data_IF_973505979987
#
_entry.id   IF_973505979987
#
_cell.length_a   1.000
_cell.length_b   1.000
_cell.length_c   1.000
_cell.angle_alpha   90.00
_cell.angle_beta   90.00
_cell.angle_gamma   90.00
#
_symmetry.space_group_name_H-M   'P 1'
#
loop_
_entity.id
_entity.type
_entity.pdbx_description
1 polymer ?
#
# COMPACT_ATOMS: atom_id res chain seq x y z
N UNK A 1 -34.43 33.85 46.17
CA UNK A 1 -35.80 33.84 46.48
C UNK A 1 -36.22 32.58 45.67
N UNK A 2 -36.46 31.05 46.17
CA UNK A 2 -37.56 30.71 47.21
C UNK A 2 -38.39 30.63 46.17
N UNK A 3 -38.43 28.99 46.13
CA UNK A 3 -39.98 28.05 46.71
C UNK A 3 -40.53 27.46 45.34
N UNK A 4 -40.53 26.45 44.88
CA UNK A 4 -40.45 25.18 46.24
C UNK A 4 -41.75 24.77 45.85
N UNK A 5 -42.16 23.02 45.73
CA UNK A 5 -43.06 22.01 45.92
C UNK A 5 -44.18 22.06 44.66
N UNK A 6 -44.85 20.66 44.62
CA UNK A 6 -44.73 19.34 45.32
C UNK A 6 -46.32 19.08 44.55
N UNK A 7 -46.31 17.54 44.07
CA UNK A 7 -47.01 16.28 44.52
C UNK A 7 -48.56 16.66 43.96
N UNK A 8 -48.95 15.36 43.78
CA UNK A 8 -49.79 14.40 43.89
C UNK A 8 -50.34 13.28 43.07
N UNK A 9 -50.16 12.39 42.94
CA UNK A 9 -51.29 11.45 43.17
C UNK A 9 -52.55 11.04 42.53
N UNK A 10 -53.27 10.48 42.10
CA UNK A 10 -53.33 8.53 42.30
C UNK A 10 -54.43 8.36 41.47
N UNK A 11 -54.37 7.01 41.25
CA UNK A 11 -55.01 5.76 41.48
C UNK A 11 -56.02 5.70 40.76
N UNK A 12 -56.72 4.27 40.06
CA UNK A 12 -57.10 3.29 40.53
C UNK A 12 -57.42 2.41 39.15
N UNK A 13 -56.74 1.14 38.51
CA UNK A 13 -57.75 0.05 39.04
C UNK A 13 -59.38 -0.67 38.11
N UNK A 14 -58.30 -1.79 37.43
CA UNK A 14 -59.32 -3.31 37.72
C UNK A 14 -60.07 -3.35 36.48
N UNK A 15 -60.00 -4.59 35.77
CA UNK A 15 -61.10 -6.13 35.95
C UNK A 15 -61.09 -6.52 34.36
N UNK A 16 -60.46 -6.95 34.42
CA UNK A 16 -60.65 -8.68 34.33
C UNK A 16 -62.19 -9.03 33.57
N UNK A 17 -61.52 -10.17 32.35
CA UNK A 17 -62.05 -11.51 31.92
C UNK A 17 -61.04 -12.17 31.31
N UNK A 18 -61.08 -13.71 31.52
CA UNK A 18 -61.52 -14.64 31.59
C UNK A 18 -61.83 -15.72 30.18
N UNK A 19 -61.28 -16.30 29.85
CA UNK A 19 -61.96 -17.38 28.87
C UNK A 19 -60.48 -18.12 27.89
N UNK A 20 -60.24 -19.12 28.10
CA UNK A 20 -60.54 -20.27 28.36
C UNK A 20 -59.46 -21.11 27.65
N UNK A 21 -59.14 -22.40 28.54
CA UNK A 21 -58.07 -23.88 28.12
C UNK A 21 -58.43 -24.06 27.07
N UNK A 22 -57.40 -24.77 26.03
CA UNK A 22 -58.02 -26.03 25.51
C UNK A 22 -56.08 -26.81 25.50
N UNK A 23 -55.79 -27.52 26.07
CA UNK A 23 -54.81 -28.36 26.17
C UNK A 23 -54.94 -29.29 24.79
N UNK A 24 -54.04 -29.57 23.98
CA UNK A 24 -53.39 -30.88 23.42
C UNK A 24 -51.90 -31.19 24.15
N UNK A 25 -51.65 -32.30 24.89
CA UNK A 25 -50.43 -32.74 24.55
C UNK A 25 -49.79 -33.35 23.62
N UNK A 26 -48.84 -33.92 23.03
CA UNK A 26 -48.31 -34.70 22.04
C UNK A 26 -46.43 -34.76 23.19
N UNK A 27 -46.53 -35.51 23.02
CA UNK A 27 -45.48 -36.71 23.40
C UNK A 27 -43.79 -35.99 22.99
N UNK A 28 -42.99 -35.67 23.86
CA UNK A 28 -41.63 -35.39 23.38
C UNK A 28 -40.71 -37.14 22.93
N UNK A 29 -40.56 -36.92 21.89
CA UNK A 29 -39.53 -38.08 21.34
C UNK A 29 -37.73 -37.23 22.03
N UNK A 30 -36.76 -38.75 22.33
CA UNK A 30 -35.65 -37.73 22.66
C UNK A 30 -34.95 -37.69 20.83
N UNK A 31 -34.67 -36.30 20.56
CA UNK A 31 -33.65 -36.06 19.68
C UNK A 31 -32.18 -36.26 20.03
N UNK A 32 -31.58 -37.19 19.23
CA UNK A 32 -29.99 -37.38 19.33
C UNK A 32 -29.28 -36.19 19.00
N UNK A 33 -28.75 -35.57 20.11
CA UNK A 33 -27.48 -34.47 19.94
C UNK A 33 -26.84 -34.84 18.89
N UNK A 34 -27.08 -33.59 18.05
CA UNK A 34 -26.14 -33.17 16.77
C UNK A 34 -25.75 -32.51 16.86
N UNK A 35 -24.35 -32.44 17.45
CA UNK A 35 -23.51 -31.11 17.58
C UNK A 35 -23.16 -30.83 15.96
N UNK A 36 -23.99 -29.90 15.55
CA UNK A 36 -23.58 -29.11 14.04
C UNK A 36 -22.66 -27.82 14.59
N UNK A 37 -21.41 -27.57 14.56
CA UNK A 37 -20.55 -26.60 14.13
C UNK A 37 -20.05 -26.68 12.90
N UNK A 38 -21.07 -25.86 12.77
CA UNK A 38 -21.35 -25.37 11.25
C UNK A 38 -21.14 -23.74 11.41
N UNK A 39 -19.88 -23.66 11.62
CA UNK A 39 -19.53 -22.23 11.51
C UNK A 39 -19.32 -21.81 10.18
N UNK A 40 -20.90 -21.10 10.17
CA UNK A 40 -21.96 -20.11 8.87
C UNK A 40 -20.92 -19.01 8.70
N UNK A 41 -19.92 -18.32 8.72
CA UNK A 41 -18.74 -17.39 8.17
C UNK A 41 -19.76 -16.42 7.94
N UNK A 42 -20.69 -15.57 8.02
CA UNK A 42 -22.09 -14.91 7.19
C UNK A 42 -21.93 -13.47 6.97
N UNK A 43 -22.81 -12.83 6.13
CA UNK A 43 -22.85 -11.70 5.94
C UNK A 43 -23.64 -10.87 7.49
N UNK A 44 -21.88 -9.70 7.04
CA UNK A 44 -22.39 -8.89 8.60
C UNK A 44 -20.68 -8.97 9.45
N UNK A 45 -19.95 -10.29 9.11
CA UNK A 45 -18.46 -9.92 9.89
C UNK A 45 -17.87 -8.74 9.65
N UNK A 46 -17.24 -8.11 10.88
CA UNK A 46 -16.48 -6.99 10.51
C UNK A 46 -15.31 -7.15 9.73
N UNK A 47 -14.76 -6.86 9.31
CA UNK A 47 -13.36 -6.64 8.60
C UNK A 47 -12.95 -5.14 8.71
N UNK A 48 -11.51 -5.39 9.52
CA UNK A 48 -10.52 -4.45 9.54
C UNK A 48 -9.68 -3.52 8.62
N UNK A 49 -9.76 -2.80 8.08
CA UNK A 49 -8.53 -2.24 6.82
C UNK A 49 -7.92 -1.06 7.31
N UNK A 50 -6.93 -0.91 8.10
CA UNK A 50 -6.04 -0.08 8.03
C UNK A 50 -4.93 0.04 7.73
N UNK A 51 -5.01 1.59 6.44
CA UNK A 51 -4.19 2.26 5.65
C UNK A 51 -3.11 3.14 6.39
N UNK A 52 -1.91 3.72 6.04
CA UNK A 52 -1.03 4.18 6.47
C UNK A 52 -1.35 5.75 6.56
N UNK A 53 -1.71 6.16 5.50
CA UNK A 53 -1.96 8.05 5.25
C UNK A 53 -2.72 8.13 4.28
N UNK A 54 -3.36 9.17 4.20
CA UNK A 54 -4.22 9.60 2.85
C UNK A 54 -3.57 10.58 2.04
N UNK A 55 -2.36 10.90 2.54
CA UNK A 55 -1.24 11.41 1.52
C UNK A 55 -0.81 10.89 0.27
N UNK A 56 -0.84 9.65 0.77
CA UNK A 56 -0.11 9.18 -1.00
C UNK A 56 -1.68 8.79 -1.39
N UNK A 57 -1.96 8.96 -2.66
CA UNK A 57 -3.05 9.36 -3.65
C UNK A 57 -3.06 7.52 -3.73
N UNK A 58 -2.66 6.47 -3.98
CA UNK A 58 -2.67 5.04 -4.20
C UNK A 58 -3.52 4.42 -2.98
N UNK A 59 -3.49 4.89 -1.33
CA UNK A 59 -3.64 4.18 -0.48
C UNK A 59 -5.21 4.85 0.13
N UNK A 60 -5.88 5.94 -0.84
CA UNK A 60 -7.12 6.47 -0.80
C UNK A 60 -7.76 5.33 -1.78
N UNK A 61 -7.57 4.97 -2.65
CA UNK A 61 -8.13 4.41 -4.04
C UNK A 61 -7.70 2.67 -3.41
N UNK A 62 -7.23 2.29 -2.81
CA UNK A 62 -6.51 1.03 -2.52
C UNK A 62 -7.57 0.69 -0.94
N UNK A 63 -8.02 1.66 -0.11
CA UNK A 63 -8.28 1.58 1.04
C UNK A 63 -9.94 1.23 0.11
N UNK A 64 -10.31 2.69 -0.72
CA UNK A 64 -11.65 2.67 -0.96
C UNK A 64 -12.63 1.07 -1.93
N UNK A 65 -10.97 0.84 -2.85
CA UNK A 65 -11.97 -0.52 -3.85
C UNK A 65 -12.12 -1.67 -2.82
N UNK A 66 -10.55 -1.72 -2.21
CA UNK A 66 -11.04 -2.98 -0.90
C UNK A 66 -12.16 -2.79 -0.33
N UNK A 67 -12.54 -1.60 0.51
CA UNK A 67 -13.81 -2.04 1.45
C UNK A 67 -15.18 -1.64 0.33
N UNK A 68 -14.79 -1.38 -0.97
CA UNK A 68 -16.42 -1.55 -1.95
C UNK A 68 -16.28 -3.05 -2.06
N UNK A 69 -15.68 -4.05 -2.33
CA UNK A 69 -15.12 -5.33 -2.31
C UNK A 69 -16.00 -6.05 -0.82
N UNK A 70 -15.18 -5.43 -0.17
CA UNK A 70 -15.70 -6.15 1.05
C UNK A 70 -17.54 -6.26 1.11
N UNK A 71 -17.81 -5.12 1.25
CA UNK A 71 -19.12 -4.79 1.26
C UNK A 71 -19.87 -5.53 0.34
N UNK A 72 -19.70 -5.50 -0.92
CA UNK A 72 -20.35 -6.11 -1.77
C UNK A 72 -20.75 -7.46 -1.42
N UNK A 73 -19.68 -7.78 -1.17
CA UNK A 73 -19.27 -9.63 -0.52
C UNK A 73 -20.30 -9.87 0.68
N UNK A 74 -20.88 -8.80 1.10
CA UNK A 74 -21.65 -8.48 2.35
C UNK A 74 -21.14 -8.51 3.87
N UNK A 75 -19.60 -8.21 3.82
CA UNK A 75 -18.71 -7.56 5.34
C UNK A 75 -19.47 -6.30 5.72
N UNK A 76 -19.03 -5.84 6.91
CA UNK A 76 -19.07 -4.72 7.34
C UNK A 76 -17.60 -4.25 7.50
N UNK A 77 -17.49 -3.01 7.06
CA UNK A 77 -15.86 -2.57 6.83
C UNK A 77 -15.80 -1.60 8.24
N UNK A 78 -14.33 -1.88 8.57
CA UNK A 78 -14.02 -0.52 9.55
C UNK A 78 -12.88 0.12 8.43
N UNK A 79 -13.01 1.24 7.84
CA UNK A 79 -11.61 1.28 6.45
C UNK A 79 -10.98 3.10 8.04
N UNK A 80 -10.02 2.49 8.03
CA UNK A 80 -8.82 3.96 9.04
C UNK A 80 -7.84 4.20 8.13
N UNK A 81 -7.20 5.63 8.48
CA UNK A 81 -5.91 5.85 7.93
C UNK A 81 -5.58 6.61 9.12
N UNK A 82 -4.19 5.84 9.03
CA UNK A 82 -3.33 6.61 10.46
C UNK A 82 -2.36 7.87 10.44
N UNK A 83 -2.08 8.56 8.99
CA UNK A 83 -1.66 9.90 8.83
C UNK A 83 -0.14 9.61 8.92
N UNK A 84 0.34 8.71 8.78
CA UNK A 84 1.54 8.13 8.58
C UNK A 84 2.23 8.32 10.30
N UNK A 85 1.25 7.99 11.59
CA UNK A 85 1.82 7.92 12.96
C UNK A 85 0.85 6.60 13.03
N UNK A 86 2.43 5.45 14.10
CA UNK A 86 2.47 4.35 14.51
C UNK A 86 1.60 4.49 15.49
N UNK A 87 1.94 5.02 16.73
CA UNK A 87 0.67 5.04 17.41
C UNK A 87 -0.81 5.35 16.84
N UNK A 88 -1.22 5.73 16.23
CA UNK A 88 -2.30 6.11 15.31
C UNK A 88 -3.11 4.82 15.16
N UNK A 89 -2.02 4.06 14.40
CA UNK A 89 -2.47 2.94 13.66
C UNK A 89 -2.47 1.55 14.89
N UNK A 90 -1.46 1.49 15.55
CA UNK A 90 -1.61 0.84 16.79
C UNK A 90 -2.99 0.55 17.66
N UNK A 91 -3.18 2.03 17.83
CA UNK A 91 -4.75 2.57 18.39
C UNK A 91 -5.94 2.04 17.41
N UNK A 92 -5.67 2.20 16.45
CA UNK A 92 -6.90 1.85 15.49
C UNK A 92 -7.16 0.50 15.14
N UNK A 93 -5.78 -0.66 15.11
CA UNK A 93 -5.98 -1.76 15.07
C UNK A 93 -6.66 -2.58 16.48
N UNK A 94 -6.55 -1.57 17.71
CA UNK A 94 -7.00 -2.33 19.18
C UNK A 94 -8.18 -2.07 18.89
N UNK A 95 -8.85 -0.73 18.29
CA UNK A 95 -10.26 -0.16 18.33
C UNK A 95 -10.85 -1.81 17.58
N UNK A 96 -10.65 -1.95 16.53
CA UNK A 96 -11.33 -2.48 15.84
C UNK A 96 -11.24 -4.53 16.00
N UNK A 97 -10.35 -4.58 17.11
CA UNK A 97 -10.17 -6.26 17.37
C UNK A 97 -11.20 -5.99 18.83
N UNK A 98 -11.46 -4.67 19.39
CA UNK A 98 -12.50 -4.59 20.32
C UNK A 98 -13.76 -4.87 20.14
N UNK A 99 -13.92 -3.89 18.87
CA UNK A 99 -15.21 -4.33 18.07
C UNK A 99 -15.62 -5.43 17.53
N UNK A 100 -14.80 -6.54 17.61
CA UNK A 100 -15.06 -7.75 17.08
C UNK A 100 -14.63 -8.33 15.27
N UNK A 101 -13.53 -7.53 15.26
CA UNK A 101 -13.30 -7.72 13.74
C UNK A 101 -12.47 -9.29 13.78
N UNK A 102 -13.04 -10.13 12.53
CA UNK A 102 -12.63 -11.25 12.37
C UNK A 102 -11.64 -11.52 11.36
N UNK A 103 -11.14 -10.53 10.95
CA UNK A 103 -9.54 -10.40 10.03
C UNK A 103 -9.87 -9.33 9.83
N UNK A 104 -7.49 -8.60 10.04
CA UNK A 104 -7.02 -7.54 9.72
C UNK A 104 -6.45 -7.41 8.57
N UNK A 105 -6.73 -6.41 7.85
CA UNK A 105 -6.06 -6.38 6.24
C UNK A 105 -5.10 -4.62 6.71
N UNK A 106 -3.89 -4.91 6.60
CA UNK A 106 -2.94 -3.79 7.56
C UNK A 106 -2.07 -3.63 6.24
N UNK A 107 -2.24 -2.51 5.98
CA UNK A 107 -0.83 -1.49 5.05
C UNK A 107 -0.45 -0.54 6.30
N UNK A 108 0.89 -1.46 6.60
CA UNK A 108 1.93 -1.26 8.14
C UNK A 108 2.62 0.23 8.07
N UNK A 109 2.35 1.15 8.92
CA UNK A 109 3.00 2.39 8.65
C UNK A 109 4.85 1.76 9.18
N UNK A 110 5.24 1.19 9.96
CA UNK A 110 6.03 0.30 10.31
C UNK A 110 6.23 -1.09 10.81
N UNK A 111 6.50 -1.64 9.49
CA UNK A 111 6.09 -3.75 9.62
C UNK A 111 6.61 -3.99 11.18
N UNK A 112 7.71 -3.25 11.48
CA UNK A 112 8.05 -4.19 13.08
C UNK A 112 7.73 -3.84 13.91
N UNK A 113 6.43 -2.79 14.05
CA UNK A 113 5.87 -1.95 15.12
C UNK A 113 4.92 -2.35 15.82
N UNK A 114 4.29 -3.62 15.16
CA UNK A 114 2.96 -4.22 14.95
C UNK A 114 3.12 -5.28 16.46
N UNK A 115 3.46 -6.14 16.65
CA UNK A 115 4.10 -7.06 17.36
C UNK A 115 3.08 -6.94 18.66
N UNK A 116 2.62 -6.46 19.54
CA UNK A 116 1.91 -6.29 20.84
C UNK A 116 0.75 -6.22 20.47
N UNK A 117 -0.15 -5.80 19.42
CA UNK A 117 -1.46 -5.73 19.15
C UNK A 117 -1.71 -7.10 17.97
N UNK A 118 -0.68 -7.71 17.52
CA UNK A 118 -1.35 -8.73 16.19
C UNK A 118 -1.48 -10.17 17.60
N UNK A 119 -0.14 -9.88 18.35
CA UNK A 119 -0.52 -10.89 19.40
C UNK A 119 -2.00 -10.97 20.07
N UNK A 120 -2.51 -9.69 20.92
CA UNK A 120 -4.03 -9.41 21.02
C UNK A 120 -5.33 -9.92 19.54
N UNK A 121 -4.45 -9.34 18.26
CA UNK A 121 -5.55 -10.21 17.47
C UNK A 121 -5.37 -11.79 17.28
N UNK A 122 -4.39 -12.05 17.55
CA UNK A 122 -4.25 -13.80 17.47
C UNK A 122 -5.16 -14.64 19.04
N UNK A 123 -5.21 -14.12 20.14
CA UNK A 123 -5.00 -14.45 21.41
C UNK A 123 -7.32 -14.29 20.88
N UNK A 124 -7.28 -13.44 20.30
CA UNK A 124 -9.21 -13.35 20.04
C UNK A 124 -9.85 -14.00 18.50
N UNK A 125 -8.44 -14.97 18.04
CA UNK A 125 -8.39 -15.81 16.86
C UNK A 125 -8.84 -14.44 15.96
N UNK A 126 -7.87 -13.65 15.98
CA UNK A 126 -8.71 -12.72 14.36
C UNK A 126 -6.93 -12.82 13.92
N UNK A 127 -7.72 -13.14 12.27
CA UNK A 127 -7.18 -13.04 11.27
C UNK A 127 -6.25 -11.89 10.55
N UNK A 128 -4.89 -12.07 10.43
CA UNK A 128 -4.28 -11.05 9.84
C UNK A 128 -3.72 -11.25 8.12
N UNK A 129 -3.99 -10.15 7.82
CA UNK A 129 -3.78 -9.94 5.97
C UNK A 129 -2.46 -8.98 5.84
N UNK A 130 -1.10 -9.13 5.75
CA UNK A 130 -0.47 -7.81 5.89
C UNK A 130 -0.86 -7.53 4.06
N UNK A 131 -1.21 -6.19 4.04
CA UNK A 131 -1.44 -5.50 2.52
C UNK A 131 -0.49 -4.48 2.09
N UNK A 132 0.47 -4.85 0.85
CA UNK A 132 0.99 -4.51 0.45
C UNK A 132 2.37 -4.37 0.70
N UNK A 133 2.53 -4.33 2.55
CA UNK A 133 3.59 -3.72 3.15
C UNK A 133 3.95 -5.31 3.59
N UNK A 134 4.88 -5.80 3.95
CA UNK A 134 5.31 -7.35 4.60
C UNK A 134 5.30 -6.28 6.24
N UNK A 135 4.52 -7.18 7.26
CA UNK A 135 4.75 -7.37 8.68
C UNK A 135 5.66 -8.05 9.39
N UNK A 136 6.92 -7.91 9.89
CA UNK A 136 7.85 -8.01 10.17
C UNK A 136 7.94 -8.05 11.71
N UNK A 137 8.94 -9.46 12.01
CA UNK A 137 9.30 -10.05 13.48
C UNK A 137 8.21 -10.31 14.45
N UNK A 138 6.67 -10.92 14.04
CA UNK A 138 5.51 -11.45 14.18
C UNK A 138 5.06 -12.77 13.36
N UNK A 139 4.74 -13.87 14.69
CA UNK A 139 4.36 -14.86 13.97
C UNK A 139 2.87 -15.41 13.91
N UNK A 140 2.21 -13.94 14.25
CA UNK A 140 1.03 -13.76 13.77
C UNK A 140 0.36 -12.90 12.67
N UNK A 141 1.21 -12.72 11.78
CA UNK A 141 0.69 -12.42 10.25
C UNK A 141 0.25 -14.09 9.45
N UNK A 142 -1.06 -14.11 8.94
CA UNK A 142 -1.64 -15.45 8.33
C UNK A 142 -1.31 -15.47 7.03
N UNK A 143 -1.63 -14.25 6.34
CA UNK A 143 -0.92 -13.96 5.01
C UNK A 143 0.06 -12.88 4.50
N UNK A 144 0.06 -12.54 3.18
CA UNK A 144 0.60 -11.50 2.43
C UNK A 144 -0.31 -10.89 1.13
N UNK A 145 -0.41 -10.15 1.12
CA UNK A 145 -0.87 -9.62 -0.54
C UNK A 145 -0.67 -8.62 -1.05
N UNK A 146 0.64 -8.43 -2.21
CA UNK A 146 1.51 -7.66 -2.59
C UNK A 146 1.91 -7.79 -3.76
N UNK A 147 2.43 -6.94 -4.33
CA UNK A 147 2.99 -7.51 -5.33
C UNK A 147 4.51 -7.46 -5.58
N UNK A 148 5.01 -8.20 -6.87
CA UNK A 148 6.22 -8.69 -7.21
C UNK A 148 7.53 -7.49 -6.95
N UNK A 149 7.49 -7.00 -5.26
CA UNK A 149 8.51 -5.75 -5.32
C UNK A 149 9.95 -5.78 -5.83
N UNK A 150 10.30 -6.93 -5.75
CA UNK A 150 11.72 -7.16 -6.64
C UNK A 150 11.75 -7.06 -8.27
N UNK A 151 10.89 -7.61 -8.61
CA UNK A 151 10.34 -7.02 -10.07
C UNK A 151 10.01 -5.92 -10.49
N UNK A 152 9.37 -4.82 -9.66
CA UNK A 152 9.09 -3.62 -9.78
C UNK A 152 10.35 -2.59 -10.04
N UNK A 153 11.15 -2.71 -9.17
CA UNK A 153 12.86 -2.35 -9.33
C UNK A 153 13.71 -2.65 -10.16
N UNK A 154 13.55 -4.30 -11.09
CA UNK A 154 13.62 -4.96 -11.97
C UNK A 154 13.73 -4.03 -13.07
N UNK A 155 12.32 -3.83 -13.27
CA UNK A 155 11.49 -3.40 -14.18
C UNK A 155 12.12 -1.76 -14.51
N UNK A 156 12.55 -1.01 -13.52
CA UNK A 156 13.33 0.51 -13.58
C UNK A 156 14.33 0.32 -13.93
N UNK A 157 15.28 -0.62 -13.75
CA UNK A 157 16.76 -0.60 -13.74
C UNK A 157 16.81 -1.00 -15.73
N UNK A 158 15.98 -1.96 -15.90
CA UNK A 158 16.13 -2.63 -16.97
C UNK A 158 15.37 -1.55 -18.13
N UNK A 159 14.51 -0.52 -17.78
CA UNK A 159 14.17 0.61 -18.45
C UNK A 159 14.81 2.07 -19.00
N UNK A 160 15.55 1.49 -17.47
CA UNK A 160 16.95 2.56 -17.30
C UNK A 160 18.27 1.89 -18.62
N UNK A 161 18.91 1.00 -18.20
CA UNK A 161 19.42 -0.01 -19.32
C UNK A 161 19.03 0.49 -21.07
N UNK A 162 17.67 -0.10 -21.15
CA UNK A 162 17.34 0.30 -22.53
C UNK A 162 16.96 1.54 -23.18
N UNK A 163 17.24 2.90 -22.44
CA UNK A 163 16.88 3.95 -22.66
C UNK A 163 18.51 5.07 -22.45
N UNK A 164 19.25 4.58 -21.87
CA UNK A 164 20.21 5.27 -21.50
C UNK A 164 20.95 6.26 -22.42
N UNK A 165 21.47 5.45 -23.60
CA UNK A 165 21.59 5.87 -24.60
C UNK A 165 20.60 7.29 -25.06
N UNK A 166 19.93 7.77 -25.14
CA UNK A 166 18.93 8.61 -25.32
C UNK A 166 19.51 10.05 -24.21
N UNK A 167 20.02 10.11 -22.81
CA UNK A 167 20.14 10.93 -21.94
C UNK A 167 21.98 10.41 -22.01
N UNK A 168 22.93 10.38 -22.42
CA UNK A 168 23.92 10.92 -22.93
C UNK A 168 24.16 12.04 -23.06
N UNK A 169 25.61 13.08 -22.34
CA UNK A 169 25.72 13.37 -22.42
C UNK A 169 27.01 13.60 -23.88
N UNK A 170 27.06 15.21 -24.36
CA UNK A 170 27.91 15.36 -25.23
C UNK A 170 29.19 14.58 -25.67
N UNK A 171 30.06 14.60 -24.64
CA UNK A 171 30.78 14.02 -24.59
C UNK A 171 30.77 12.24 -24.01
N UNK A 172 29.75 11.91 -23.89
CA UNK A 172 29.30 10.73 -23.77
C UNK A 172 28.98 10.08 -22.27
N UNK A 173 29.42 10.52 -21.53
CA UNK A 173 28.98 10.20 -19.74
C UNK A 173 27.19 10.53 -19.42
N UNK A 174 27.23 9.82 -18.16
CA UNK A 174 26.09 9.82 -17.61
C UNK A 174 26.20 10.14 -16.18
N UNK A 175 25.71 11.00 -16.20
CA UNK A 175 25.27 11.51 -14.55
C UNK A 175 24.25 10.78 -13.60
N UNK A 176 23.91 9.81 -13.20
CA UNK A 176 23.14 8.86 -12.32
C UNK A 176 22.60 9.62 -11.23
N UNK A 177 21.84 10.19 -10.15
CA UNK A 177 21.38 10.21 -9.05
C UNK A 177 20.13 9.34 -8.44
N UNK A 178 20.56 8.59 -7.71
CA UNK A 178 19.57 7.37 -6.76
C UNK A 178 18.84 8.16 -5.89
N UNK A 179 17.69 7.19 -5.77
CA UNK A 179 17.05 7.95 -4.57
C UNK A 179 16.07 6.53 -4.25
N UNK A 180 15.72 6.23 -2.72
CA UNK A 180 15.23 5.04 -2.13
C UNK A 180 13.92 5.39 -1.70
N UNK A 181 13.60 4.38 -1.08
CA UNK A 181 11.52 4.73 -0.79
C UNK A 181 12.11 4.87 0.73
N UNK A 182 11.02 4.68 1.94
CA UNK A 182 10.87 5.18 3.02
C UNK A 182 11.78 3.73 4.07
N UNK A 183 12.82 4.06 4.75
CA UNK A 183 13.60 3.15 5.35
C UNK A 183 12.79 1.93 6.21
N UNK A 184 11.54 2.46 6.75
CA UNK A 184 10.43 1.92 7.84
C UNK A 184 9.54 0.77 6.48
N UNK A 185 9.51 0.80 5.31
CA UNK A 185 9.32 0.17 4.72
C UNK A 185 10.13 -1.18 4.18
N UNK A 186 9.14 -2.43 4.43
CA UNK A 186 10.19 -3.64 3.45
C UNK A 186 10.32 -3.57 2.31
N UNK A 187 9.50 -3.21 1.66
CA UNK A 187 9.16 -3.02 0.02
C UNK A 187 10.34 -1.85 -0.28
N UNK A 188 10.86 -0.82 0.21
CA UNK A 188 11.53 -0.27 -0.54
C UNK A 188 13.08 -0.49 -0.78
N UNK A 189 13.57 -1.71 0.55
CA UNK A 189 14.61 -2.69 0.11
C UNK A 189 14.58 -3.48 -1.35
N UNK A 190 13.08 -4.00 -1.44
CA UNK A 190 13.10 -4.81 -2.44
C UNK A 190 13.20 -4.22 -3.57
N UNK A 191 12.26 -3.07 -3.92
CA UNK A 191 12.71 -1.68 -5.00
C UNK A 191 14.23 -1.38 -5.32
N UNK A 192 14.75 -1.17 -4.27
CA UNK A 192 16.51 -0.70 -4.63
C UNK A 192 17.08 -1.82 -5.17
N UNK A 193 16.93 -3.12 -4.16
CA UNK A 193 17.96 -4.13 -4.64
C UNK A 193 17.68 -4.60 -6.05
N UNK A 194 16.27 -4.79 -6.79
CA UNK A 194 15.59 -4.65 -8.25
C UNK A 194 16.25 -4.16 -8.97
N UNK A 195 16.39 -2.43 -8.95
CA UNK A 195 17.12 -1.92 -9.76
C UNK A 195 18.07 -1.76 -9.68
N UNK A 196 18.71 -1.63 -8.47
CA UNK A 196 19.89 -1.40 -8.22
C UNK A 196 21.00 -2.65 -9.05
N UNK A 197 20.73 -4.00 -8.90
CA UNK A 197 21.53 -4.97 -9.56
C UNK A 197 21.26 -5.01 -10.73
N UNK A 198 20.77 -3.86 -11.34
CA UNK A 198 20.34 -4.28 -13.06
C UNK A 198 21.75 -3.06 -13.73
N UNK A 199 21.60 -2.01 -12.33
CA UNK A 199 22.83 -0.95 -13.19
C UNK A 199 23.83 -0.05 -12.22
N UNK A 200 24.19 -1.37 -10.92
CA UNK A 200 25.12 -1.27 -10.12
C UNK A 200 26.64 -1.28 -10.96
N UNK A 201 27.04 -2.44 -11.90
CA UNK A 201 28.27 -2.45 -12.70
C UNK A 201 28.28 -1.69 -13.61
N UNK A 202 27.49 -0.65 -14.02
CA UNK A 202 27.70 0.76 -14.51
C UNK A 202 28.53 1.66 -14.42
N UNK A 203 27.81 1.77 -12.72
CA UNK A 203 28.50 3.00 -11.75
C UNK A 203 29.66 2.26 -11.53
N UNK A 204 30.26 1.08 -10.82
CA UNK A 204 31.36 0.45 -10.53
C UNK A 204 32.52 0.06 -11.64
N UNK A 205 31.83 0.52 -12.90
CA UNK A 205 32.75 0.64 -14.53
C UNK A 205 32.86 1.99 -14.56
N UNK A 206 32.29 3.27 -14.05
CA UNK A 206 32.41 4.47 -14.18
C UNK A 206 31.73 5.06 -15.57
N UNK A 207 31.19 4.11 -16.17
CA UNK A 207 29.84 4.54 -17.03
C UNK A 207 28.98 5.52 -16.90
N UNK A 208 28.22 5.06 -15.55
CA UNK A 208 27.45 6.17 -14.57
C UNK A 208 28.46 6.57 -14.07
N UNK A 209 27.97 7.97 -13.40
CA UNK A 209 29.00 8.59 -12.26
C UNK A 209 27.60 9.01 -11.49
N UNK A 210 28.20 9.42 -10.45
CA UNK A 210 26.91 9.72 -9.56
C UNK A 210 27.39 10.78 -8.52
N UNK A 211 27.24 12.21 -9.35
CA UNK A 211 28.14 13.11 -8.65
C UNK A 211 28.15 13.92 -6.89
N UNK A 212 26.72 13.37 -6.39
CA UNK A 212 26.13 13.60 -5.06
C UNK A 212 27.18 12.58 -4.45
N UNK A 213 27.89 11.33 -4.95
CA UNK A 213 28.47 10.37 -4.16
C UNK A 213 27.59 9.74 -3.04
N UNK A 214 26.53 9.93 -3.35
CA UNK A 214 25.23 8.86 -2.91
C UNK A 214 24.78 7.52 -3.85
N UNK A 215 25.99 7.15 -4.04
CA UNK A 215 25.78 5.19 -4.71
C UNK A 215 25.88 4.76 -3.43
N UNK A 216 24.92 3.83 -3.22
CA UNK A 216 25.61 2.94 -2.36
C UNK A 216 26.63 2.07 -2.19
N UNK A 217 27.37 1.42 -1.54
CA UNK A 217 28.78 0.62 -1.69
C UNK A 217 28.27 -0.64 -1.26
N UNK A 218 27.53 -0.67 -0.16
CA UNK A 218 26.45 -2.37 0.27
C UNK A 218 25.37 -2.73 0.23
N UNK A 219 24.47 -3.47 0.62
CA UNK A 219 23.02 -3.37 0.58
C UNK A 219 22.62 -3.05 1.42
N UNK A 220 22.93 -2.45 2.38
CA UNK A 220 22.44 -1.94 3.63
C UNK A 220 22.57 -0.14 3.49
N UNK A 221 23.42 0.08 2.37
CA UNK A 221 23.64 1.42 2.21
C UNK A 221 22.21 2.13 1.31
N UNK A 222 21.25 1.50 0.83
CA UNK A 222 20.49 2.16 0.44
C UNK A 222 19.88 3.03 1.48
N UNK A 223 19.41 2.55 2.41
CA UNK A 223 18.75 3.22 3.47
C UNK A 223 19.43 5.25 3.41
N UNK A 224 20.30 5.43 3.36
CA UNK A 224 20.86 6.61 3.09
C UNK A 224 20.71 7.32 2.26
N UNK A 225 20.01 6.88 1.53
CA UNK A 225 19.70 7.49 0.03
C UNK A 225 17.77 7.12 0.41
N UNK A 226 17.17 6.97 1.38
CA UNK A 226 16.14 6.81 1.66
C UNK A 226 15.03 7.86 1.84
N UNK A 227 14.09 8.34 1.58
CA UNK A 227 13.04 9.28 1.60
C UNK A 227 12.03 8.83 2.81
N UNK A 228 11.92 9.54 3.95
CA UNK A 228 11.07 8.71 5.38
C UNK A 228 9.64 9.34 4.76
N UNK A 229 9.06 8.06 5.15
CA UNK A 229 7.77 8.61 4.77
C UNK A 229 7.00 8.59 3.48
N UNK A 230 8.14 8.34 2.60
CA UNK A 230 7.70 8.65 0.72
C UNK A 230 7.21 9.97 0.65
N UNK A 231 8.06 11.01 1.24
CA UNK A 231 7.57 12.15 1.03
C UNK A 231 8.02 13.28 -0.37
N UNK A 232 7.22 13.68 -0.92
CA UNK A 232 7.32 14.29 -2.12
C UNK A 232 8.32 15.34 -1.91
N UNK A 233 7.47 16.12 -0.95
CA UNK A 233 8.64 17.51 -0.30
C UNK A 233 9.81 17.32 0.11
N UNK A 234 10.39 15.88 1.06
CA UNK A 234 11.28 15.80 1.08
C UNK A 234 12.33 15.37 0.26
N UNK A 235 11.92 14.42 -1.16
CA UNK A 235 12.37 14.50 -2.18
C UNK A 235 13.18 15.62 -3.20
N UNK A 236 11.67 16.65 -2.88
CA UNK A 236 12.47 17.28 -3.79
C UNK A 236 13.43 18.64 -3.20
N UNK A 237 13.46 18.71 -1.99
CA UNK A 237 14.13 19.55 -0.98
C UNK A 237 15.88 19.00 -1.46
N UNK A 238 15.84 17.50 -1.18
CA UNK A 238 16.88 16.28 -1.54
C UNK A 238 17.79 16.75 -2.80
N UNK A 239 16.69 16.60 -3.80
CA UNK A 239 16.86 17.15 -5.11
C UNK A 239 17.48 18.39 -5.40
N UNK A 240 16.92 19.14 -4.78
CA UNK A 240 17.63 20.71 -4.61
C UNK A 240 19.17 20.83 -4.64
N UNK A 241 18.97 20.44 -3.37
CA UNK A 241 20.61 20.34 -2.67
C UNK A 241 21.32 19.57 -3.30
N UNK A 242 21.44 18.68 -4.33
CA UNK A 242 22.03 17.31 -5.29
C UNK A 242 22.67 18.47 -6.01
N UNK A 243 21.47 18.87 -7.05
CA UNK A 243 21.64 19.96 -8.07
C UNK A 243 22.47 21.45 -7.63
N UNK A 244 22.24 21.85 -6.38
CA UNK A 244 22.79 23.01 -6.12
C UNK A 244 24.29 22.65 -6.15
N UNK A 245 24.43 21.37 -5.21
CA UNK A 245 26.11 20.87 -4.75
C UNK A 245 27.12 21.05 -6.06
N UNK A 246 26.35 19.93 -6.73
CA UNK A 246 26.97 19.08 -7.57
C UNK A 246 26.93 19.40 -9.03
N UNK A 247 25.66 20.27 -9.22
CA UNK A 247 25.46 20.34 -10.72
C UNK A 247 25.72 21.85 -11.17
N UNK A 248 26.46 22.44 -10.40
CA UNK A 248 26.84 23.31 -10.66
C UNK A 248 28.11 23.48 -11.93
N UNK A 249 28.06 24.60 -12.83
CA UNK A 249 28.83 24.89 -13.97
C UNK A 249 28.48 24.41 -15.40
N UNK A 250 27.22 24.11 -15.42
CA UNK A 250 26.35 23.58 -16.67
C UNK A 250 26.45 21.93 -16.62
N UNK A 251 26.63 21.44 -15.11
CA UNK A 251 26.29 19.97 -15.27
C UNK A 251 25.37 19.59 -15.24
N UNK A 252 24.73 18.23 -16.11
CA UNK A 252 23.53 18.23 -16.39
C UNK A 252 23.33 16.80 -15.36
N UNK A 253 22.36 16.33 -14.68
CA UNK A 253 21.82 15.34 -13.98
C UNK A 253 20.97 14.28 -15.80
N UNK A 254 21.32 13.54 -15.90
CA UNK A 254 21.10 12.55 -17.22
C UNK A 254 19.69 11.41 -16.38
N UNK A 255 19.98 10.98 -15.59
CA UNK A 255 19.22 9.94 -15.20
C UNK A 255 19.01 9.98 -13.38
N UNK A 256 17.55 9.95 -13.10
CA UNK A 256 17.34 10.10 -11.87
C UNK A 256 16.39 8.21 -11.56
N UNK A 257 16.98 7.56 -10.83
CA UNK A 257 16.26 6.10 -10.22
C UNK A 257 15.51 6.92 -8.41
N UNK A 258 14.52 7.09 -9.81
CA UNK A 258 13.27 7.58 -8.01
C UNK A 258 12.60 6.27 -8.38
N UNK A 259 12.33 5.62 -6.87
CA UNK A 259 11.16 4.19 -6.59
C UNK A 259 9.98 4.56 -6.51
N UNK A 260 9.13 5.30 -6.65
CA UNK A 260 8.00 5.93 -7.14
C UNK A 260 7.45 7.15 -7.17
N UNK A 261 6.41 7.38 -8.05
CA UNK A 261 5.91 8.64 -8.10
C UNK A 261 5.63 9.72 -7.55
N UNK A 262 5.38 9.51 -5.76
CA UNK A 262 5.35 10.50 -4.73
C UNK A 262 7.02 11.14 -4.66
N UNK A 263 8.09 10.34 -4.91
CA UNK A 263 9.14 10.76 -4.92
C UNK A 263 9.64 11.80 -6.36
N UNK A 264 8.78 10.95 -7.25
CA UNK A 264 9.44 11.64 -8.52
C UNK A 264 8.53 12.96 -8.63
N UNK A 265 7.54 12.93 -8.03
CA UNK A 265 6.89 14.24 -8.30
C UNK A 265 7.84 15.85 -7.95
N UNK A 266 8.12 15.20 -6.31
CA UNK A 266 8.94 15.85 -5.65
C UNK A 266 10.01 16.35 -6.83
N UNK A 267 10.76 15.40 -7.01
CA UNK A 267 12.16 15.70 -7.92
C UNK A 267 11.77 16.49 -9.21
N UNK A 268 10.78 15.90 -10.21
CA UNK A 268 10.41 16.84 -11.24
C UNK A 268 10.34 18.37 -10.57
N UNK A 269 9.81 18.60 -9.62
CA UNK A 269 9.36 19.99 -9.06
C UNK A 269 10.78 20.49 -9.22
N UNK A 270 11.98 20.20 -8.32
CA UNK A 270 13.19 20.45 -7.91
C UNK A 270 13.88 20.61 -9.36
N UNK A 271 13.65 19.52 -10.57
CA UNK A 271 14.32 20.02 -11.83
C UNK A 271 13.90 21.34 -12.49
N UNK A 272 12.77 21.39 -12.58
CA UNK A 272 11.68 22.75 -12.86
C UNK A 272 12.33 24.01 -12.40
N UNK A 273 12.22 23.91 -11.54
CA UNK A 273 13.25 25.36 -10.33
C UNK A 273 14.14 25.12 -10.56
N UNK A 274 14.98 24.52 -10.83
CA UNK A 274 16.42 24.43 -11.46
C UNK A 274 16.74 24.55 -13.06
N UNK A 275 15.68 25.12 -13.88
CA UNK A 275 15.32 25.23 -15.11
C UNK A 275 16.02 24.04 -15.92
N UNK A 276 15.88 22.94 -15.81
CA UNK A 276 15.38 21.82 -16.81
C UNK A 276 14.54 21.68 -17.94
N UNK A 277 14.53 21.74 -19.08
CA UNK A 277 13.51 21.59 -20.47
C UNK A 277 13.12 20.57 -20.85
N UNK A 278 11.88 20.21 -20.82
CA UNK A 278 11.60 18.69 -21.56
C UNK A 278 12.27 19.01 -23.19
N UNK A 279 12.50 18.22 -23.78
CA UNK A 279 12.99 18.44 -25.17
C UNK A 279 14.59 18.89 -25.42
N UNK A 280 15.47 19.21 -24.40
CA UNK A 280 16.31 19.47 -24.12
C UNK A 280 17.57 18.78 -23.66
N UNK A 281 17.10 18.95 -21.74
CA UNK A 281 17.80 18.52 -21.22
C UNK A 281 17.10 17.58 -19.61
N UNK A 282 16.62 17.55 -19.92
CA UNK A 282 15.03 16.83 -18.74
C UNK A 282 15.60 15.27 -18.80
N UNK A 283 15.96 15.05 -17.57
CA UNK A 283 16.64 13.27 -17.00
C UNK A 283 14.84 12.44 -17.60
N UNK A 284 16.18 11.37 -17.78
CA UNK A 284 15.34 9.97 -17.61
C UNK A 284 14.82 10.12 -16.34
N UNK A 285 13.70 10.11 -15.95
CA UNK A 285 12.87 9.54 -14.49
C UNK A 285 12.57 8.69 -14.45
N UNK A 286 12.60 7.82 -13.77
CA UNK A 286 11.47 6.34 -13.28
C UNK A 286 10.71 6.79 -11.86
N UNK A 287 9.42 5.98 -12.21
CA UNK A 287 8.38 6.14 -11.08
C UNK A 287 7.82 4.76 -10.75
N UNK A 288 7.03 4.54 -9.84
CA UNK A 288 5.70 3.45 -9.84
C UNK A 288 4.95 4.03 -9.18
N UNK A 289 3.52 3.61 -9.41
CA UNK A 289 2.09 3.78 -9.05
C UNK A 289 1.51 4.19 -9.64
N UNK A 290 1.88 4.85 -10.87
CA UNK A 290 0.81 5.09 -11.87
C UNK A 290 -0.21 6.19 -11.03
N UNK A 291 0.52 7.24 -10.38
CA UNK A 291 -0.18 8.11 -9.55
C UNK A 291 -1.11 9.51 -10.87
N UNK A 292 -2.04 10.35 -10.54
CA UNK A 292 -2.79 10.63 -11.71
C UNK A 292 -1.68 12.22 -11.93
N UNK A 293 -1.19 13.11 -11.48
CA UNK A 293 -0.29 13.81 -11.38
C UNK A 293 1.19 13.27 -12.45
N UNK A 294 1.85 12.09 -11.96
CA UNK A 294 2.97 11.54 -12.14
C UNK A 294 2.31 10.56 -13.68
N UNK A 295 1.39 9.61 -14.34
CA UNK A 295 0.90 10.10 -15.91
C UNK A 295 0.85 11.45 -16.51
N UNK A 296 0.50 12.42 -15.80
CA UNK A 296 0.30 14.22 -16.52
C UNK A 296 1.86 14.64 -16.82
N UNK A 297 2.48 14.26 -16.04
CA UNK A 297 3.86 14.47 -16.04
C UNK A 297 4.45 13.32 -17.06
N UNK A 298 4.36 12.05 -17.55
CA UNK A 298 4.93 11.54 -18.71
C UNK A 298 4.33 11.71 -20.06
N UNK A 299 3.09 12.11 -19.90
CA UNK A 299 1.97 12.63 -20.85
C UNK A 299 3.15 13.94 -21.72
N UNK A 300 3.51 15.10 -20.55
CA UNK A 300 4.48 16.13 -20.48
C UNK A 300 5.75 16.01 -21.02
N UNK A 301 6.37 14.91 -20.97
CA UNK A 301 7.81 14.48 -21.30
C UNK A 301 8.54 14.69 -19.83
N UNK A 302 7.37 14.91 -18.25
CA UNK A 302 8.78 14.97 -17.33
C UNK A 302 8.87 13.79 -16.56
N UNK A 303 8.41 12.78 -16.99
CA UNK A 303 8.59 11.39 -16.30
C UNK A 303 8.80 10.63 -17.61
N UNK A 304 9.68 9.43 -17.45
CA UNK A 304 9.77 8.60 -18.88
C UNK A 304 8.85 6.96 -18.26
N UNK A 305 9.12 6.82 -17.44
CA UNK A 305 8.15 5.10 -17.60
C UNK A 305 7.10 5.45 -15.62
N UNK A 306 6.52 4.82 -15.47
CA UNK A 306 5.95 4.18 -14.39
C UNK A 306 6.45 3.14 -14.14
N UNK A 307 6.31 2.30 -13.13
CA UNK A 307 5.55 0.95 -12.61
C UNK A 307 3.90 0.57 -11.95
N UNK A 308 3.25 0.62 -12.92
CA UNK A 308 2.20 0.20 -12.91
C UNK A 308 1.87 -1.06 -12.08
N UNK A 309 1.32 -0.57 -10.52
CA UNK A 309 0.80 -1.79 -9.70
C UNK A 309 -1.06 -1.57 -9.65
N UNK A 310 -1.04 -2.36 -10.20
CA UNK A 310 -2.64 -2.18 -10.50
C UNK A 310 -3.62 -2.75 -9.29
N UNK A 311 -4.16 -2.11 -8.08
CA UNK A 311 -4.05 -2.00 -6.58
C UNK A 311 -5.72 -2.50 -7.00
N UNK A 312 -6.24 -2.09 -8.06
CA UNK A 312 -7.57 -3.18 -7.90
C UNK A 312 -7.53 -5.16 -8.34
N UNK A 313 -6.87 -5.28 -8.76
CA UNK A 313 -5.96 -6.64 -8.51
C UNK A 313 -5.55 -6.89 -7.08
N UNK A 314 -5.28 -6.30 -6.69
CA UNK A 314 -4.67 -6.60 -5.59
C UNK A 314 -5.66 -6.46 -4.88
N UNK A 315 -6.53 -5.28 -4.75
CA UNK A 315 -7.65 -5.62 -3.26
C UNK A 315 -8.64 -6.53 -4.03
N UNK A 316 -8.80 -7.10 -5.25
CA UNK A 316 -9.64 -8.43 -5.58
C UNK A 316 -9.49 -9.53 -4.83
N UNK A 317 -7.93 -9.71 -5.23
CA UNK A 317 -7.33 -10.90 -4.50
C UNK A 317 -6.80 -10.91 -3.13
N UNK A 318 -7.35 -9.63 -2.18
CA UNK A 318 -7.12 -9.37 -0.75
C UNK A 318 -8.70 -9.83 -0.37
N UNK A 319 -9.74 -9.53 -1.14
CA UNK A 319 -11.35 -9.52 -0.54
C UNK A 319 -11.44 -10.67 -0.88
N UNK A 320 -10.99 -11.72 -1.83
CA UNK A 320 -11.01 -13.70 -2.51
C UNK A 320 -10.41 -13.92 -0.62
N UNK A 321 -9.29 -13.83 -0.23
CA UNK A 321 -8.66 -13.87 0.69
C UNK A 321 -9.16 -14.25 2.14
N UNK A 322 -9.77 -12.70 1.99
CA UNK A 322 -10.97 -12.74 3.27
C UNK A 322 -12.01 -13.61 3.42
N UNK A 323 -13.12 -14.03 2.07
CA UNK A 323 -13.79 -14.67 1.90
C UNK A 323 -13.17 -16.05 2.33
N UNK A 324 -12.73 -16.26 1.65
CA UNK A 324 -11.90 -17.93 1.88
C UNK A 324 -11.21 -18.07 3.63
N UNK A 325 -10.52 -16.90 4.41
CA UNK A 325 -10.88 -17.14 5.99
C UNK A 325 -11.85 -17.36 6.40
N UNK A 326 -13.21 -16.65 6.03
CA UNK A 326 -14.44 -16.46 6.81
C UNK A 326 -15.37 -17.63 6.76
N UNK A 327 -14.94 -18.43 5.15
CA UNK A 327 -15.93 -19.57 5.11
C UNK A 327 -14.83 -20.71 5.54
N UNK A 328 -13.41 -20.88 6.10
CA UNK A 328 -12.67 -21.81 6.66
C UNK A 328 -12.10 -22.67 5.58
N UNK A 329 -12.33 -22.09 3.94
CA UNK A 329 -11.54 -22.27 2.93
C UNK A 329 -9.89 -22.63 2.96
N UNK A 330 -9.36 -23.14 2.09
CA UNK A 330 -8.11 -22.88 1.66
C UNK A 330 -7.82 -21.86 1.22
N UNK A 331 -6.81 -20.75 1.94
CA UNK A 331 -6.83 -19.22 0.98
C UNK A 331 -5.70 -19.23 -0.21
N UNK A 332 -6.07 -19.34 -1.37
CA UNK A 332 -5.04 -18.90 -2.47
C UNK A 332 -3.86 -17.98 -2.29
N UNK A 333 -2.64 -18.82 -2.51
CA UNK A 333 -1.26 -17.92 -2.85
C UNK A 333 -0.42 -18.57 -3.57
N UNK A 334 0.13 -17.55 -4.09
CA UNK A 334 1.35 -18.42 -5.43
C UNK A 334 2.91 -18.00 -5.16
N UNK A 335 2.92 -18.05 -3.74
CA UNK A 335 4.30 -17.47 -3.23
C UNK A 335 4.63 -18.29 -1.54
N UNK A 336 5.17 -19.21 -1.58
CA UNK A 336 5.70 -19.86 0.13
C UNK A 336 6.69 -19.93 0.37
N UNK A 337 7.91 -18.93 -0.14
CA UNK A 337 9.01 -19.40 -0.13
C UNK A 337 9.66 -18.08 -0.02
N UNK A 338 9.26 -17.18 -0.62
CA UNK A 338 10.01 -15.29 -0.81
C UNK A 338 9.97 -14.70 0.80
N UNK A 339 9.06 -14.51 1.17
CA UNK A 339 8.73 -13.61 2.26
C UNK A 339 8.67 -13.91 3.47
N UNK A 340 10.18 -14.24 3.80
CA UNK A 340 10.49 -14.29 5.57
C UNK A 340 10.22 -13.04 6.05
N UNK A 341 9.57 -13.03 7.52
CA UNK A 341 9.27 -11.92 8.10
C UNK A 341 10.00 -12.04 9.43
N UNK A 342 10.97 -12.83 9.66
CA UNK A 342 11.88 -13.40 10.92
C UNK A 342 11.73 -13.91 11.67
N UNK A 343 10.02 -14.45 11.59
CA UNK A 343 9.49 -15.34 12.37
C UNK A 343 9.16 -16.86 11.21
N UNK A 344 8.69 -16.78 10.26
CA UNK A 344 8.27 -17.26 9.63
C UNK A 344 8.26 -16.78 8.01
N UNK A 345 8.14 -17.73 6.94
CA UNK A 345 8.02 -17.42 5.55
C UNK A 345 5.99 -17.32 5.59
N UNK A 346 5.50 -16.12 5.42
CA UNK A 346 4.41 -15.85 5.11
C UNK A 346 4.09 -16.25 3.81
N UNK A 347 2.84 -16.89 3.74
CA UNK A 347 2.16 -17.31 2.70
C UNK A 347 1.63 -15.95 1.97
N UNK A 348 1.99 -16.16 0.62
CA UNK A 348 1.74 -14.47 -0.38
C UNK A 348 1.26 -14.90 -1.45
N UNK A 349 0.14 -13.90 -1.84
CA UNK A 349 -0.01 -13.65 -3.33
C UNK A 349 0.58 -12.49 -3.89
N UNK A 350 1.21 -12.53 -4.80
CA UNK A 350 2.02 -11.93 -5.55
C UNK A 350 0.82 -11.58 -7.00
N UNK A 351 0.59 -10.20 -7.40
CA UNK A 351 0.59 -9.43 -8.31
C UNK A 351 1.59 -9.08 -9.18
N UNK A 352 1.63 -9.03 -10.27
CA UNK A 352 2.85 -8.79 -11.31
C UNK A 352 2.42 -7.53 -11.69
N UNK A 353 3.67 -6.51 -11.21
CA UNK A 353 3.84 -5.16 -11.84
C UNK A 353 3.88 -5.08 -13.37
N UNK A 354 3.41 -3.64 -14.16
CA UNK A 354 4.05 -3.69 -15.82
C UNK A 354 4.04 -2.09 -16.10
N UNK A 355 5.52 -1.79 -16.81
CA UNK A 355 6.03 -0.76 -16.78
C UNK A 355 4.69 0.12 -17.90
N UNK A 356 4.55 1.28 -17.49
CA UNK A 356 3.77 1.73 -18.30
C UNK A 356 4.71 3.45 -19.16
N UNK A 357 4.78 3.43 -20.13
CA UNK A 357 5.20 4.92 -20.43
C UNK A 357 4.33 5.80 -20.99
N UNK A 358 4.85 7.07 -21.77
CA UNK A 358 4.22 7.71 -22.48
C UNK A 358 2.96 6.84 -23.44
N UNK A 359 3.87 6.29 -24.19
CA UNK A 359 2.66 5.33 -25.56
C UNK A 359 2.53 4.38 -25.00
N UNK A 360 2.01 4.20 -23.37
CA UNK A 360 1.31 3.32 -23.15
C UNK A 360 0.18 3.21 -22.61
N UNK A 361 -0.15 4.78 -22.15
CA UNK A 361 -1.10 5.29 -21.12
C UNK A 361 -2.53 5.16 -21.70
N UNK A 362 -2.97 4.99 -22.82
CA UNK A 362 -3.83 4.95 -23.35
C UNK A 362 -4.31 3.18 -22.87
N UNK A 363 -3.83 2.54 -23.80
CA UNK A 363 -3.98 0.97 -23.79
C UNK A 363 -3.96 0.93 -22.48
N UNK A 364 -2.97 0.93 -21.28
CA UNK A 364 -2.54 0.19 -20.25
C UNK A 364 -4.06 0.84 -18.80
N UNK A 365 -3.78 2.06 -18.97
CA UNK A 365 -4.24 2.60 -18.00
C UNK A 365 -5.95 3.69 -18.50
N UNK A 366 -5.81 4.05 -19.35
CA UNK A 366 -7.60 4.19 -20.14
C UNK A 366 -7.99 3.25 -20.52
N UNK A 367 -8.06 2.90 -21.62
CA UNK A 367 -8.47 1.70 -22.11
C UNK A 367 -8.93 0.04 -20.81
N UNK A 368 -7.86 0.18 -20.13
CA UNK A 368 -8.33 -0.44 -18.75
C UNK A 368 -9.28 -0.17 -17.84
N UNK A 369 -9.59 1.23 -17.75
CA UNK A 369 -10.33 1.67 -16.73
C UNK A 369 -9.55 1.86 -15.86
N UNK A 370 -8.61 1.96 -15.63
CA UNK A 370 -7.67 2.42 -14.45
C UNK A 370 -8.41 3.85 -14.13
N UNK A 371 -8.09 4.97 -14.98
CA UNK A 371 -7.97 6.13 -15.68
C UNK A 371 -9.48 6.75 -16.42
N UNK A 372 -10.06 7.54 -16.33
CA UNK A 372 -10.87 8.25 -17.46
C UNK A 372 -9.91 8.92 -18.55
N UNK A 373 -10.17 9.16 -19.80
CA UNK A 373 -9.48 9.93 -20.52
C UNK A 373 -9.43 11.04 -20.35
N UNK A 374 -10.87 11.84 -19.94
CA UNK A 374 -10.86 13.07 -19.19
C UNK A 374 -9.98 13.75 -18.17
N UNK A 375 -9.47 12.74 -16.86
CA UNK A 375 -8.86 12.94 -15.86
C UNK A 375 -7.43 13.09 -16.44
N UNK A 376 -6.78 12.74 -17.41
CA UNK A 376 -5.77 12.71 -18.14
C UNK A 376 -5.69 14.02 -18.92
N UNK A 377 -6.82 14.41 -19.60
CA UNK A 377 -6.47 15.28 -20.49
C UNK A 377 -6.21 15.37 -21.70
N UNK A 378 -6.71 14.04 -22.31
CA UNK A 378 -7.03 13.20 -23.56
C UNK A 378 -8.23 13.28 -23.77
#
# INVERSE_FOLDING_TARGET
>A
MTISRRQLLAVSASLAAVGVLSACSSQRAPEAGGTTTGGGGGAGDLIGLAMPTKSLERWNRDGAHLEELLQKAGFKTSLQFADNKQDQQNNQLQNMINDGAKVLVIASIDGTALGPVLDQAAAKGVKVIAYDRLINGSPNVDYYATFDNYKVGTLQGEFILANKDKYKNADGSINLEPFAGSPDDNNAKFFFAGAWDKISALVESGEFTVPSGKAPKTDADWQNIGIPAWKSDTAQAEMENRLNSFYAGGKKVNIVLSPNDSLALGIAQALDGAGYKVDADWPLLTGQDADLANVKNMLAGKQAMTVWKDTRLLGEATATMVQQIIKGETVQVNDEKTYDNGKKVVPTFLVQPQVVTKDTVQKDLVDSGFYKASELGL
#
